data_IF_830405794436
#
_entry.id   IF_830405794436
#
_cell.length_a   1.000
_cell.length_b   1.000
_cell.length_c   1.000
_cell.angle_alpha   90.00
_cell.angle_beta   90.00
_cell.angle_gamma   90.00
#
_symmetry.space_group_name_H-M   'P 1'
#
loop_
_entity.id
_entity.type
_entity.pdbx_description
1 polymer ?
#
# COMPACT_ATOMS: atom_id res chain seq x y z
N UNK A 1 2.95 28.88 -3.31
CA UNK A 1 1.95 27.74 -2.47
C UNK A 1 2.49 26.42 -2.81
N UNK A 2 3.21 25.84 -1.77
CA UNK A 2 3.21 24.54 -2.18
C UNK A 2 2.38 23.54 -1.55
N UNK A 3 1.53 22.89 -2.61
CA UNK A 3 0.25 22.41 -2.54
C UNK A 3 0.49 20.62 -1.24
N UNK A 4 0.18 21.16 -0.10
CA UNK A 4 0.27 20.07 0.79
C UNK A 4 -0.50 19.22 0.88
N UNK A 5 -1.67 18.92 0.01
CA UNK A 5 -2.30 17.65 -0.16
C UNK A 5 -1.57 16.88 -1.42
N UNK A 6 -0.62 17.46 -1.88
CA UNK A 6 -0.15 16.27 -3.17
C UNK A 6 1.06 15.69 -2.05
N UNK A 7 1.50 16.01 -1.36
CA UNK A 7 2.94 15.05 -0.29
C UNK A 7 2.62 13.78 0.35
N UNK A 8 1.46 13.92 0.66
CA UNK A 8 1.45 12.66 1.37
C UNK A 8 0.18 11.65 1.04
N UNK A 9 -0.29 12.22 -0.63
CA UNK A 9 -1.02 10.98 -1.25
C UNK A 9 0.29 10.58 -2.01
N UNK A 10 1.36 11.37 -2.55
CA UNK A 10 2.61 11.04 -3.13
C UNK A 10 3.03 10.02 -2.53
N UNK A 11 3.45 10.40 -1.01
CA UNK A 11 3.68 9.09 -0.20
C UNK A 11 3.07 8.10 -0.13
N UNK A 12 1.80 8.13 0.60
CA UNK A 12 1.12 6.59 0.66
C UNK A 12 1.09 5.80 -1.04
N UNK A 13 0.93 6.22 -1.95
CA UNK A 13 1.14 6.09 -3.47
C UNK A 13 2.44 5.38 -3.63
N UNK A 14 3.66 5.53 -3.44
CA UNK A 14 4.62 5.20 -3.47
C UNK A 14 5.30 3.83 -2.33
N UNK A 15 4.45 3.88 -1.08
CA UNK A 15 4.44 3.08 -0.13
C UNK A 15 3.36 1.76 -0.91
N UNK A 16 2.47 2.28 -1.30
CA UNK A 16 1.72 1.04 -1.76
C UNK A 16 2.60 0.35 -2.66
N UNK A 17 3.00 1.23 -3.84
CA UNK A 17 3.76 0.69 -4.79
C UNK A 17 4.78 -0.90 -4.21
N UNK A 18 5.72 0.12 -3.34
CA UNK A 18 6.81 -0.49 -2.92
C UNK A 18 6.55 -1.83 -2.28
N UNK A 19 5.05 -2.12 -1.66
CA UNK A 19 4.40 -3.07 -0.96
C UNK A 19 3.83 -3.88 -2.10
N UNK A 20 3.43 -3.64 -3.00
CA UNK A 20 3.01 -4.21 -4.18
C UNK A 20 4.35 -4.86 -4.45
N UNK A 21 5.62 -4.20 -5.31
CA UNK A 21 6.45 -5.17 -5.47
C UNK A 21 7.60 -6.09 -5.11
N UNK A 22 6.96 -5.64 -3.29
CA UNK A 22 8.16 -6.84 -2.59
C UNK A 22 6.97 -8.12 -2.57
N UNK A 23 5.75 -7.82 -2.48
CA UNK A 23 4.50 -9.37 -2.39
C UNK A 23 4.73 -10.01 -3.96
N UNK A 24 4.82 -9.45 -5.29
CA UNK A 24 5.60 -10.00 -6.81
C UNK A 24 6.53 -10.93 -6.65
N UNK A 25 7.74 -10.44 -5.72
CA UNK A 25 9.29 -10.85 -5.94
C UNK A 25 8.83 -12.20 -5.11
N UNK A 26 8.04 -11.91 -3.80
CA UNK A 26 7.66 -13.30 -3.03
C UNK A 26 6.74 -14.06 -3.88
N UNK A 27 5.70 -13.92 -4.46
CA UNK A 27 4.68 -14.66 -5.12
C UNK A 27 5.74 -15.37 -6.40
N UNK A 28 6.37 -14.67 -6.76
CA UNK A 28 7.82 -15.19 -7.82
C UNK A 28 8.23 -16.50 -7.90
N UNK A 29 8.90 -16.19 -6.16
CA UNK A 29 9.50 -17.18 -5.54
C UNK A 29 8.76 -18.49 -5.17
N UNK A 30 7.56 -18.67 -4.88
CA UNK A 30 6.77 -19.58 -4.65
C UNK A 30 6.00 -20.05 -5.56
N UNK A 31 5.76 -19.52 -6.58
CA UNK A 31 4.95 -20.06 -7.60
C UNK A 31 5.37 -20.52 -8.95
N UNK A 32 6.46 -21.77 -8.94
CA UNK A 32 6.73 -21.81 -10.14
C UNK A 32 6.35 -21.97 -12.18
N UNK A 33 4.91 -22.12 -12.06
CA UNK A 33 4.52 -22.25 -13.25
C UNK A 33 4.14 -20.52 -13.23
N UNK A 34 4.74 -20.20 -14.45
CA UNK A 34 4.42 -18.91 -15.22
C UNK A 34 3.01 -18.55 -15.64
N UNK A 35 2.24 -19.78 -16.21
CA UNK A 35 0.52 -19.67 -16.28
C UNK A 35 0.01 -19.12 -15.08
N UNK A 36 0.68 -19.97 -13.80
CA UNK A 36 -0.43 -19.68 -12.91
C UNK A 36 0.14 -18.56 -11.97
N UNK A 37 1.59 -17.72 -12.36
CA UNK A 37 1.93 -16.40 -11.95
C UNK A 37 1.25 -15.70 -12.40
N UNK A 38 0.78 -15.16 -13.70
CA UNK A 38 -0.12 -14.40 -14.38
C UNK A 38 -1.19 -13.80 -13.76
N UNK A 39 -2.24 -14.80 -13.39
CA UNK A 39 -3.48 -14.66 -12.91
C UNK A 39 -3.23 -14.35 -11.39
N UNK A 40 -2.36 -15.10 -11.07
CA UNK A 40 -1.84 -14.67 -9.55
C UNK A 40 -1.03 -12.84 -9.29
N UNK A 41 -0.25 -12.96 -9.95
CA UNK A 41 0.01 -11.65 -9.71
C UNK A 41 -1.14 -10.27 -10.27
N UNK A 42 -2.32 -10.68 -10.81
CA UNK A 42 -3.59 -10.05 -11.02
C UNK A 42 -4.28 -9.53 -10.22
N UNK A 43 -4.16 -11.10 -9.33
CA UNK A 43 -5.22 -11.12 -8.08
C UNK A 43 -5.14 -10.22 -7.15
N UNK A 44 -3.12 -10.44 -6.45
CA UNK A 44 -3.10 -10.14 -5.95
C UNK A 44 -2.72 -8.17 -5.88
N UNK A 45 -2.80 -7.86 -7.10
CA UNK A 45 -2.20 -5.98 -7.59
C UNK A 45 -4.04 -5.78 -7.13
N UNK A 46 -4.88 -6.19 -7.53
CA UNK A 46 -6.54 -5.57 -7.53
C UNK A 46 -6.65 -6.12 -5.92
N UNK A 47 -6.50 -7.04 -5.25
CA UNK A 47 -6.45 -6.92 -3.87
C UNK A 47 -6.07 -6.47 -2.97
N UNK A 48 -4.53 -5.19 -3.53
CA UNK A 48 -3.95 -4.91 -3.14
C UNK A 48 -4.29 -3.37 -3.12
N UNK A 49 -4.53 -2.77 -4.18
CA UNK A 49 -5.07 -1.75 -4.76
C UNK A 49 -6.45 -1.32 -3.62
N UNK A 50 -6.98 -2.26 -4.37
CA UNK A 50 -8.76 -1.91 -3.64
C UNK A 50 -8.43 -2.18 -2.14
N UNK A 51 -7.97 -2.81 -1.33
CA UNK A 51 -8.06 -2.77 0.10
C UNK A 51 -7.03 -1.17 0.75
N UNK A 52 -6.02 -1.05 -0.34
CA UNK A 52 -5.61 0.28 0.52
C UNK A 52 -6.25 1.74 -0.10
N UNK A 53 -7.00 1.56 -1.29
CA UNK A 53 -7.84 2.88 -1.92
C UNK A 53 -8.81 2.81 -1.14
N UNK A 54 -9.41 1.94 -0.68
CA UNK A 54 -10.52 1.82 0.75
C UNK A 54 -9.98 2.60 1.46
N UNK A 55 -9.32 2.30 2.29
CA UNK A 55 -8.13 3.03 3.15
C UNK A 55 -7.95 4.25 3.27
N UNK A 56 -7.48 4.73 2.07
CA UNK A 56 -6.92 6.06 1.39
C UNK A 56 -8.67 6.83 1.67
N UNK A 57 -9.43 6.22 1.16
CA UNK A 57 -10.61 6.89 0.90
C UNK A 57 -11.30 7.58 2.49
N UNK A 58 -11.02 5.92 3.02
CA UNK A 58 -11.62 6.69 4.40
C UNK A 58 -10.59 6.91 5.48
N UNK A 59 -9.84 7.06 5.51
CA UNK A 59 -8.80 8.40 6.00
C UNK A 59 -8.55 9.52 5.47
N UNK A 60 -8.78 9.81 4.29
CA UNK A 60 -9.80 11.21 4.04
C UNK A 60 -10.82 11.39 4.51
N UNK A 61 -11.73 10.69 4.18
CA UNK A 61 -12.95 10.84 5.09
C UNK A 61 -13.07 11.06 6.11
N UNK A 62 -12.80 10.83 6.94
CA UNK A 62 -12.65 10.92 8.63
C UNK A 62 -11.68 12.10 8.93
N UNK A 63 -11.03 12.47 8.13
CA UNK A 63 -10.29 13.93 8.59
C UNK A 63 -9.37 13.79 9.08
N UNK A 64 -8.90 12.86 9.52
CA UNK A 64 -7.71 12.39 10.56
C UNK A 64 -6.64 12.68 10.92
N UNK A 65 -6.82 13.79 11.56
CA UNK A 65 -5.17 14.85 12.11
C UNK A 65 -4.76 13.71 12.36
N UNK A 66 -3.71 14.10 11.90
CA UNK A 66 -2.45 13.01 12.90
C UNK A 66 -2.15 13.28 14.15
N UNK A 67 -2.73 11.94 14.28
CA UNK A 67 -2.47 11.76 16.03
C UNK A 67 -0.87 10.76 15.74
N UNK A 68 0.20 11.44 15.74
CA UNK A 68 1.35 11.39 15.66
C UNK A 68 1.68 10.34 17.77
N UNK A 69 1.59 9.24 17.31
CA UNK A 69 1.70 8.55 18.28
C UNK A 69 2.97 7.99 18.86
N UNK A 70 3.94 9.09 19.94
CA UNK A 70 5.19 8.75 20.29
C UNK A 70 5.20 7.38 20.94
N UNK A 71 5.07 6.36 20.39
CA UNK A 71 5.67 4.81 20.59
C UNK A 71 6.95 4.98 21.60
N UNK A 72 6.53 5.24 22.77
CA UNK A 72 7.69 4.89 23.63
C UNK A 72 7.88 2.88 24.45
N UNK A 73 9.63 2.65 23.67
CA UNK A 73 9.67 1.79 23.77
C UNK A 73 9.66 1.31 25.57
N UNK A 74 9.26 0.30 26.14
CA UNK A 74 9.63 0.46 27.48
C UNK A 74 11.03 0.40 28.13
N UNK A 75 11.72 0.76 29.16
CA UNK A 75 12.96 0.52 29.75
C UNK A 75 13.01 -0.11 30.47
#
# INVERSE_FOLDING_TARGET
MVNKQSDWEDVYDRRVSNMVRECMVILEGLVPDDKQRSPLRQLMRRTIYNATDGLKSDLVNMGLQRKQEDFKFPT
#
